data_IF_790218848028
#
_entry.id   IF_790218848028
#
_cell.length_a   1.000
_cell.length_b   1.000
_cell.length_c   1.000
_cell.angle_alpha   90.00
_cell.angle_beta   90.00
_cell.angle_gamma   90.00
#
_symmetry.space_group_name_H-M   'P 1'
#
loop_
_entity.id
_entity.type
_entity.pdbx_description
1 polymer ?
#
# COMPACT_ATOMS: atom_id res chain seq x y z
N UNK A 1 -23.64 -95.74 72.51
CA UNK A 1 -23.49 -94.92 73.22
C UNK A 1 -23.59 -93.58 72.40
N UNK A 2 -25.01 -92.61 72.24
CA UNK A 2 -25.30 -91.80 71.16
C UNK A 2 -25.35 -90.64 71.75
N UNK A 3 -25.04 -89.45 70.62
CA UNK A 3 -24.81 -88.41 70.19
C UNK A 3 -25.63 -87.83 69.48
N UNK A 4 -26.62 -87.47 69.70
CA UNK A 4 -27.78 -86.75 68.41
C UNK A 4 -27.41 -85.67 67.98
N UNK A 5 -27.57 -85.67 66.94
CA UNK A 5 -27.12 -84.43 65.54
C UNK A 5 -28.46 -83.69 65.94
N UNK A 6 -27.96 -82.21 65.99
CA UNK A 6 -29.45 -81.62 66.06
C UNK A 6 -29.12 -80.68 64.75
N UNK A 7 -30.45 -80.50 64.17
CA UNK A 7 -30.25 -80.11 62.55
C UNK A 7 -29.90 -78.54 62.86
N UNK A 8 -29.26 -78.03 61.65
CA UNK A 8 -28.90 -76.61 61.53
C UNK A 8 -29.80 -76.31 60.77
N UNK A 9 -30.42 -74.96 61.63
CA UNK A 9 -31.51 -73.66 60.22
C UNK A 9 -30.18 -73.56 59.46
N UNK A 10 -30.60 -73.71 57.81
CA UNK A 10 -30.36 -72.43 56.95
C UNK A 10 -30.41 -71.58 57.07
N UNK A 11 -29.69 -70.41 57.59
CA UNK A 11 -30.13 -69.19 57.38
C UNK A 11 -29.76 -68.93 55.92
N UNK A 12 -31.22 -68.77 55.41
CA UNK A 12 -31.26 -68.10 54.31
C UNK A 12 -30.85 -66.57 53.51
N UNK A 13 -29.63 -66.58 53.34
CA UNK A 13 -28.66 -65.00 53.13
C UNK A 13 -29.17 -64.52 51.87
N UNK A 14 -29.95 -63.88 52.33
CA UNK A 14 -30.70 -62.49 51.11
C UNK A 14 -29.32 -61.91 50.31
N UNK A 15 -29.24 -62.61 49.07
CA UNK A 15 -28.17 -62.07 48.24
C UNK A 15 -28.56 -60.35 47.93
N UNK A 16 -28.02 -59.56 48.28
CA UNK A 16 -28.10 -58.21 47.89
C UNK A 16 -27.58 -57.94 46.38
N UNK A 17 -28.75 -57.85 46.10
CA UNK A 17 -27.79 -57.57 44.36
C UNK A 17 -26.88 -56.94 44.11
N UNK A 18 -25.60 -56.95 43.84
CA UNK A 18 -24.70 -55.77 43.37
C UNK A 18 -24.93 -55.35 42.30
N UNK A 19 -25.38 -54.19 42.24
CA UNK A 19 -25.97 -53.46 41.15
C UNK A 19 -24.65 -53.38 40.29
N UNK A 20 -24.64 -53.56 39.46
CA UNK A 20 -23.65 -53.65 38.17
C UNK A 20 -23.65 -51.89 38.12
N UNK A 21 -22.48 -51.23 38.88
CA UNK A 21 -22.45 -50.01 38.82
C UNK A 21 -21.36 -50.02 37.29
N UNK A 22 -21.97 -49.72 35.81
CA UNK A 22 -21.40 -49.30 34.71
C UNK A 22 -20.50 -48.20 35.36
N UNK A 23 -19.15 -48.52 34.61
CA UNK A 23 -18.00 -47.50 35.15
C UNK A 23 -18.43 -46.34 34.08
N UNK A 24 -19.12 -45.33 34.31
CA UNK A 24 -19.23 -44.01 33.38
C UNK A 24 -17.54 -44.25 32.69
N UNK A 25 -17.37 -44.21 31.39
CA UNK A 25 -16.28 -44.08 30.53
C UNK A 25 -16.80 -42.41 30.45
N UNK A 26 -15.40 -41.66 30.99
CA UNK A 26 -15.42 -40.33 30.68
C UNK A 26 -14.28 -40.42 29.14
N UNK A 27 -15.98 -39.80 28.72
CA UNK A 27 -15.01 -39.42 26.92
C UNK A 27 -14.21 -38.17 27.59
N UNK A 28 -13.14 -38.60 27.58
CA UNK A 28 -12.13 -37.45 27.53
C UNK A 28 -12.36 -36.43 26.18
N UNK A 29 -12.99 -35.50 26.58
CA UNK A 29 -12.96 -34.81 24.97
C UNK A 29 -11.55 -34.15 24.28
N UNK A 30 -11.03 -34.64 23.63
CA UNK A 30 -9.61 -34.23 23.17
C UNK A 30 -10.43 -33.10 22.26
N UNK A 31 -9.90 -31.73 22.53
CA UNK A 31 -10.37 -31.02 21.65
C UNK A 31 -9.14 -31.10 20.63
N UNK A 32 -9.65 -30.86 19.34
CA UNK A 32 -8.62 -30.82 18.41
C UNK A 32 -8.48 -29.36 17.63
N UNK A 33 -7.19 -28.99 18.48
CA UNK A 33 -6.85 -27.53 17.93
C UNK A 33 -6.21 -27.67 16.74
N UNK A 34 -6.68 -28.55 15.73
CA UNK A 34 -5.80 -28.45 14.26
C UNK A 34 -6.93 -27.25 13.37
N UNK A 35 -8.01 -27.39 13.99
CA UNK A 35 -8.89 -26.55 12.99
C UNK A 35 -8.96 -24.99 13.47
N UNK A 36 -8.51 -24.61 14.23
CA UNK A 36 -8.04 -23.31 15.44
C UNK A 36 -6.81 -22.63 14.42
N UNK A 37 -6.07 -23.46 14.51
CA UNK A 37 -4.25 -23.41 14.16
C UNK A 37 -4.21 -22.93 12.41
N UNK A 38 -5.31 -23.79 11.68
CA UNK A 38 -5.61 -23.48 10.06
C UNK A 38 -6.16 -22.19 9.46
N UNK A 39 -7.00 -22.27 11.06
CA UNK A 39 -7.98 -20.64 11.02
C UNK A 39 -6.93 -19.29 10.94
N UNK A 40 -6.66 -19.30 11.91
CA UNK A 40 -5.17 -18.78 12.66
C UNK A 40 -4.25 -18.56 11.22
N UNK A 41 -3.61 -19.19 10.78
CA UNK A 41 -2.69 -19.62 9.50
C UNK A 41 -3.21 -18.77 8.18
N UNK A 42 -4.50 -19.45 7.86
CA UNK A 42 -5.59 -18.33 6.95
C UNK A 42 -5.56 -16.84 7.21
N UNK A 43 -5.80 -16.64 8.17
CA UNK A 43 -5.70 -14.68 8.69
C UNK A 43 -4.36 -14.29 8.86
N UNK A 44 -3.56 -15.22 9.16
CA UNK A 44 -2.04 -14.56 8.76
C UNK A 44 -1.58 -14.53 7.18
N UNK A 45 -1.75 -15.45 6.50
CA UNK A 45 -1.56 -15.35 5.43
C UNK A 45 -2.32 -14.25 4.72
N UNK A 46 -3.94 -14.21 4.65
CA UNK A 46 -4.31 -13.10 4.35
C UNK A 46 -3.84 -11.69 4.59
N UNK A 47 -4.15 -11.49 5.65
CA UNK A 47 -3.18 -9.94 6.08
C UNK A 47 -1.81 -9.91 5.32
N UNK A 48 -0.85 -10.77 5.16
CA UNK A 48 0.37 -10.87 4.48
C UNK A 48 0.12 -10.55 3.38
N UNK A 49 -1.12 -10.84 2.41
CA UNK A 49 -1.02 -10.43 1.14
C UNK A 49 -1.55 -9.52 0.96
N UNK A 50 -2.18 -9.05 1.88
CA UNK A 50 -3.42 -7.75 1.84
C UNK A 50 -2.74 -6.49 2.48
N UNK A 51 -1.53 -6.64 2.88
CA UNK A 51 -0.65 -5.68 3.15
C UNK A 51 0.59 -5.31 1.93
N UNK A 52 0.96 -6.56 1.27
CA UNK A 52 2.20 -6.80 0.00
C UNK A 52 1.63 -5.89 -1.00
N UNK A 53 0.25 -6.22 -0.96
CA UNK A 53 -0.57 -5.44 -2.00
C UNK A 53 -0.99 -3.84 -1.61
N UNK A 54 -0.55 -3.29 -0.25
CA UNK A 54 -0.46 -1.83 0.03
C UNK A 54 0.39 -1.28 0.10
N UNK A 55 1.30 -1.45 -0.79
CA UNK A 55 2.48 -0.84 -1.48
C UNK A 55 1.98 0.64 -2.44
N UNK A 56 1.98 1.19 -2.57
CA UNK A 56 1.54 2.46 -3.01
C UNK A 56 2.29 2.66 -3.72
N UNK A 57 2.49 2.21 -5.06
CA UNK A 57 3.42 3.30 -5.68
C UNK A 57 3.60 4.34 -5.77
N UNK A 58 3.06 4.78 -4.92
CA UNK A 58 3.63 6.27 -4.41
C UNK A 58 4.64 6.72 -4.80
N UNK A 59 4.68 7.34 -6.24
CA UNK A 59 5.46 8.33 -6.85
C UNK A 59 5.57 8.70 -5.53
N UNK A 60 7.29 8.90 -5.01
CA UNK A 60 7.84 9.66 -4.18
C UNK A 60 7.83 11.02 -4.69
N UNK A 61 6.89 11.64 -4.78
CA UNK A 61 7.06 13.01 -5.00
C UNK A 61 7.88 13.50 -3.68
N UNK A 62 9.05 13.99 -3.98
CA UNK A 62 9.87 14.79 -3.61
C UNK A 62 8.95 16.44 -3.58
N UNK A 63 8.32 16.64 -2.74
CA UNK A 63 7.74 18.09 -2.25
C UNK A 63 8.85 18.32 -1.63
N UNK A 64 9.30 19.29 -2.17
CA UNK A 64 10.39 19.87 -1.79
C UNK A 64 9.60 20.40 -0.45
N UNK A 65 10.23 20.02 0.88
CA UNK A 65 9.69 20.22 2.32
C UNK A 65 9.98 22.15 2.30
N UNK A 66 8.93 23.17 2.72
CA UNK A 66 8.91 24.53 3.14
C UNK A 66 9.85 25.05 2.40
N UNK A 67 9.89 26.41 1.91
CA UNK A 67 10.01 27.47 1.70
C UNK A 67 11.96 27.69 1.66
N UNK A 68 12.69 27.23 2.58
CA UNK A 68 13.50 27.50 3.16
C UNK A 68 14.75 26.50 2.82
N UNK A 69 14.41 25.22 2.07
CA UNK A 69 15.91 24.59 1.77
C UNK A 69 16.31 24.72 0.10
N UNK A 70 17.22 26.02 0.15
CA UNK A 70 17.54 26.12 -1.24
C UNK A 70 18.79 24.79 -1.55
N UNK A 71 18.26 24.60 -1.80
CA UNK A 71 18.99 23.17 -2.83
C UNK A 71 19.60 23.83 -3.89
N UNK A 72 21.03 24.60 -3.87
CA UNK A 72 21.56 25.11 -5.17
C UNK A 72 21.79 23.98 -6.36
N UNK A 73 20.99 23.71 -6.78
CA UNK A 73 21.07 23.23 -8.35
C UNK A 73 21.23 24.31 -9.10
N UNK A 74 22.39 24.17 -9.57
CA UNK A 74 22.71 25.21 -10.35
C UNK A 74 21.04 25.68 -11.21
N UNK A 75 21.07 26.72 -11.89
CA UNK A 75 19.88 26.96 -12.70
C UNK A 75 19.84 26.15 -13.49
N UNK A 76 20.93 26.22 -14.45
CA UNK A 76 20.87 25.67 -16.05
C UNK A 76 20.63 23.97 -16.02
N UNK A 77 20.39 23.37 -14.30
CA UNK A 77 20.43 21.95 -14.69
C UNK A 77 18.63 21.94 -14.40
N UNK A 78 17.96 23.26 -14.09
CA UNK A 78 16.22 22.99 -13.89
C UNK A 78 15.59 23.29 -15.27
N UNK A 79 14.72 22.55 -15.28
CA UNK A 79 13.81 22.91 -16.96
C UNK A 79 12.42 22.91 -15.79
N UNK A 80 11.79 24.21 -16.26
CA UNK A 80 10.24 24.16 -15.48
C UNK A 80 9.59 24.26 -16.10
N UNK A 81 8.59 23.22 -16.11
CA UNK A 81 7.53 22.99 -16.63
C UNK A 81 6.07 23.88 -16.48
N UNK A 82 5.35 24.53 -17.04
CA UNK A 82 3.69 25.23 -16.53
C UNK A 82 3.13 24.51 -17.04
N UNK A 83 1.87 24.06 -16.35
CA UNK A 83 0.67 23.11 -16.96
C UNK A 83 -0.81 24.40 -17.19
N UNK A 84 -1.39 24.69 -17.83
CA UNK A 84 -2.48 25.58 -17.60
C UNK A 84 -3.90 24.62 -17.91
N UNK A 85 -4.79 25.21 -17.58
CA UNK A 85 -5.95 24.22 -17.86
C UNK A 85 -6.40 24.56 -19.11
N UNK A 86 -6.06 25.44 -20.28
CA UNK A 86 -6.19 24.76 -21.74
C UNK A 86 -5.54 23.90 -22.51
N UNK A 87 -4.93 22.98 -22.04
CA UNK A 87 -3.70 22.07 -22.18
C UNK A 87 -2.80 22.58 -23.18
N UNK A 88 -2.29 23.93 -22.82
CA UNK A 88 -1.42 24.88 -22.65
C UNK A 88 0.05 24.58 -21.74
N UNK A 89 0.86 24.05 -22.58
CA UNK A 89 2.65 23.80 -21.69
C UNK A 89 3.45 25.10 -21.70
N UNK A 90 3.98 25.71 -20.83
CA UNK A 90 5.07 26.98 -21.28
C UNK A 90 6.19 25.97 -20.01
N UNK A 91 7.78 26.25 -21.05
CA UNK A 91 8.71 25.58 -20.56
C UNK A 91 9.61 26.56 -20.51
N UNK A 92 10.73 26.12 -19.38
CA UNK A 92 12.33 26.94 -19.71
C UNK A 92 12.97 26.43 -19.21
N UNK A 93 14.20 26.11 -19.50
CA UNK A 93 15.36 26.09 -18.77
C UNK A 93 16.20 27.40 -18.05
N UNK A 94 16.61 27.04 -16.73
CA UNK A 94 17.14 27.68 -15.77
C UNK A 94 16.58 29.22 -16.25
N UNK A 95 17.60 29.87 -16.50
CA UNK A 95 17.33 31.63 -16.64
C UNK A 95 16.25 31.96 -18.16
N UNK A 96 16.20 30.67 -18.54
CA UNK A 96 15.89 30.89 -20.72
C UNK A 96 14.42 31.78 -20.42
N UNK A 97 13.70 32.17 -21.71
CA UNK A 97 12.95 32.76 -21.73
C UNK A 97 11.92 31.99 -21.80
N UNK A 98 10.79 32.01 -21.49
CA UNK A 98 9.42 31.02 -21.50
C UNK A 98 9.37 30.48 -22.78
N UNK A 99 9.58 29.13 -23.26
CA UNK A 99 8.38 29.00 -24.39
C UNK A 99 7.52 28.19 -24.65
N UNK A 100 6.54 28.48 -25.29
CA UNK A 100 4.82 27.83 -25.40
C UNK A 100 5.12 26.44 -26.01
N UNK A 101 4.66 25.86 -25.49
CA UNK A 101 4.18 24.14 -26.41
C UNK A 101 2.72 24.28 -25.91
N UNK A 102 2.51 22.77 -26.32
CA UNK A 102 1.24 21.99 -25.67
C UNK A 102 1.94 20.85 -24.92
N UNK A 103 0.59 20.09 -24.11
CA UNK A 103 1.24 18.92 -23.25
C UNK A 103 1.56 18.06 -24.49
N UNK A 104 0.91 17.65 -25.26
CA UNK A 104 1.82 16.64 -26.58
C UNK A 104 2.59 17.38 -26.70
N UNK A 105 3.56 17.71 -27.71
CA UNK A 105 4.52 18.81 -27.46
C UNK A 105 5.24 18.92 -26.50
N UNK A 106 5.47 18.74 -25.45
CA UNK A 106 6.39 18.44 -24.32
C UNK A 106 7.34 16.76 -24.58
N UNK A 107 6.76 16.46 -25.09
CA UNK A 107 6.83 15.01 -25.60
C UNK A 107 8.55 15.21 -26.46
N UNK A 108 8.64 15.97 -27.26
CA UNK A 108 9.63 16.30 -27.92
C UNK A 108 10.63 17.43 -27.21
N UNK A 109 9.96 18.09 -26.29
CA UNK A 109 11.20 18.94 -25.70
C UNK A 109 11.58 17.71 -24.72
N UNK A 110 11.38 16.90 -23.69
CA UNK A 110 11.88 16.16 -22.97
C UNK A 110 13.16 15.03 -23.84
N UNK A 111 12.83 14.91 -25.03
CA UNK A 111 13.45 13.85 -26.01
C UNK A 111 14.72 14.03 -25.54
N UNK A 112 15.49 15.50 -26.50
CA UNK A 112 16.81 15.07 -26.09
C UNK A 112 17.77 15.18 -24.55
N UNK A 113 16.40 14.85 -23.71
CA UNK A 113 17.19 14.95 -22.25
C UNK A 113 17.07 13.87 -21.23
N UNK A 114 16.79 12.37 -22.97
CA UNK A 114 16.62 11.62 -22.27
C UNK A 114 18.24 10.71 -21.70
N UNK A 115 17.74 10.29 -20.10
CA UNK A 115 18.78 9.93 -19.31
C UNK A 115 19.65 10.77 -18.90
N UNK A 116 19.22 12.14 -18.59
CA UNK A 116 20.21 12.96 -18.36
C UNK A 116 19.60 12.97 -16.32
N UNK A 117 20.32 11.63 -15.77
CA UNK A 117 20.50 12.25 -14.17
C UNK A 117 20.41 13.38 -13.32
N UNK A 118 21.25 14.48 -14.52
CA UNK A 118 21.79 16.01 -13.28
C UNK A 118 20.77 16.89 -13.89
N UNK A 119 19.29 16.41 -14.48
CA UNK A 119 18.28 17.34 -14.76
C UNK A 119 17.68 17.13 -13.64
N UNK A 120 16.88 18.39 -13.27
CA UNK A 120 15.44 18.58 -12.83
C UNK A 120 13.76 18.82 -13.36
N UNK A 121 13.09 17.92 -13.32
CA UNK A 121 11.73 18.91 -13.80
C UNK A 121 11.32 19.41 -12.66
N UNK A 122 10.21 20.58 -12.53
CA UNK A 122 9.92 21.44 -11.65
C UNK A 122 8.71 21.60 -12.91
N UNK A 123 7.74 20.35 -12.01
CA UNK A 123 6.52 20.54 -13.32
C UNK A 123 5.54 21.36 -11.76
N UNK A 124 4.66 22.44 -12.51
CA UNK A 124 3.97 23.17 -12.09
C UNK A 124 2.42 23.15 -12.91
N UNK A 125 1.14 22.64 -12.38
CA UNK A 125 -0.06 22.46 -12.96
C UNK A 125 -0.94 23.04 -11.73
N UNK A 126 -1.99 24.03 -13.11
CA UNK A 126 -2.62 24.47 -12.72
C UNK A 126 -3.90 23.64 -11.91
N UNK A 127 -4.60 24.28 -10.71
CA UNK A 127 -5.87 23.07 -10.07
C UNK A 127 -6.91 22.88 -10.81
N UNK A 128 -7.47 23.74 -12.07
CA UNK A 128 -8.21 23.72 -12.82
C UNK A 128 -7.97 22.90 -14.12
N UNK A 129 -6.63 22.15 -14.25
CA UNK A 129 -6.43 21.72 -15.50
C UNK A 129 -6.56 20.23 -15.31
N UNK A 130 -6.93 19.55 -16.41
CA UNK A 130 -7.13 17.97 -16.65
C UNK A 130 -6.28 17.22 -15.99
N UNK A 131 -6.52 16.18 -15.25
CA UNK A 131 -5.94 15.18 -14.71
C UNK A 131 -4.73 14.45 -15.50
N UNK A 132 -5.56 14.05 -16.79
CA UNK A 132 -4.84 13.34 -17.91
C UNK A 132 -3.61 14.06 -18.33
N UNK A 133 -3.77 15.35 -18.55
CA UNK A 133 -2.28 15.98 -18.35
C UNK A 133 -1.35 15.78 -17.70
N UNK A 134 -1.46 15.76 -16.34
CA UNK A 134 -0.43 15.61 -15.58
C UNK A 134 -0.05 13.90 -15.61
N UNK A 135 -0.96 12.94 -15.73
CA UNK A 135 -0.98 11.76 -16.16
C UNK A 135 -0.09 11.44 -17.55
N UNK A 136 -0.28 12.41 -18.45
CA UNK A 136 0.61 12.29 -19.35
C UNK A 136 1.82 12.89 -19.43
N UNK A 137 2.18 13.59 -18.47
CA UNK A 137 3.22 14.07 -18.46
C UNK A 137 4.12 13.33 -17.73
N UNK A 138 3.53 12.76 -16.65
CA UNK A 138 4.68 11.52 -16.01
C UNK A 138 4.93 10.44 -16.84
N UNK A 139 3.67 9.77 -17.67
CA UNK A 139 4.03 9.25 -18.62
C UNK A 139 5.23 9.30 -19.42
N UNK A 140 5.27 10.48 -20.06
CA UNK A 140 6.53 10.78 -20.87
C UNK A 140 8.02 11.07 -20.20
N UNK A 141 7.96 11.44 -19.17
CA UNK A 141 8.93 11.38 -18.18
C UNK A 141 9.55 10.21 -17.88
N UNK A 142 8.66 9.15 -17.51
CA UNK A 142 9.06 7.83 -17.41
C UNK A 142 9.93 7.44 -18.84
N UNK A 143 9.12 7.68 -20.23
CA UNK A 143 9.82 6.91 -20.96
C UNK A 143 11.05 7.77 -21.66
N UNK A 144 11.22 8.46 -21.36
CA UNK A 144 12.89 9.61 -21.48
C UNK A 144 13.32 8.78 -20.07
N UNK A 145 13.05 8.25 -19.41
CA UNK A 145 13.76 7.37 -17.85
C UNK A 145 14.69 9.38 -17.35
N UNK A 146 13.54 10.07 -17.17
CA UNK A 146 14.08 11.65 -16.25
C UNK A 146 13.38 11.37 -14.73
N UNK A 147 13.95 10.37 -13.99
CA UNK A 147 13.48 10.03 -12.81
C UNK A 147 13.48 11.49 -11.96
N UNK A 148 14.20 12.21 -11.67
CA UNK A 148 14.61 13.77 -10.73
C UNK A 148 13.09 14.61 -11.41
N UNK A 149 12.23 14.29 -10.83
CA UNK A 149 10.61 15.42 -11.08
C UNK A 149 9.78 16.05 -9.94
N UNK A 150 9.48 17.12 -9.83
CA UNK A 150 8.99 17.36 -8.51
C UNK A 150 7.78 18.13 -9.30
N UNK A 151 6.49 18.01 -8.52
CA UNK A 151 5.18 18.23 -9.00
C UNK A 151 4.72 19.06 -7.97
N UNK A 152 4.07 20.40 -8.44
CA UNK A 152 3.59 21.41 -7.51
C UNK A 152 2.25 21.91 -8.46
N UNK A 153 1.78 22.50 -7.64
CA UNK A 153 0.84 23.50 -7.88
C UNK A 153 1.29 24.95 -8.48
N UNK A 154 0.78 25.03 -9.50
CA UNK A 154 0.78 26.44 -10.11
C UNK A 154 0.20 27.80 -8.98
N UNK A 155 1.42 28.60 -8.63
CA UNK A 155 0.82 29.96 -7.76
C UNK A 155 -0.29 30.78 -8.71
N UNK A 156 -1.05 31.51 -8.35
CA UNK A 156 -1.81 32.78 -8.85
C UNK A 156 -0.80 33.55 -9.87
N UNK A 157 -0.03 34.01 -9.22
CA UNK A 157 1.30 34.70 -9.88
C UNK A 157 1.97 34.49 -10.53
N UNK A 158 2.41 32.86 -10.73
CA UNK A 158 2.98 32.39 -11.77
C UNK A 158 2.16 32.15 -13.01
N UNK A 159 0.74 32.06 -12.90
CA UNK A 159 -0.46 32.05 -13.60
C UNK A 159 -0.40 32.98 -14.76
N UNK A 160 -0.24 34.40 -13.72
CA UNK A 160 -0.54 35.45 -14.79
C UNK A 160 0.71 35.75 -15.46
N UNK A 161 1.83 35.80 -14.82
CA UNK A 161 3.17 35.67 -15.32
C UNK A 161 2.96 35.00 -16.75
N UNK A 162 2.68 34.01 -16.76
CA UNK A 162 2.71 32.80 -18.43
C UNK A 162 0.82 33.16 -19.10
N UNK A 163 0.56 33.90 -18.51
CA UNK A 163 -0.85 34.41 -19.25
C UNK A 163 -0.33 35.86 -19.82
N UNK A 164 0.64 36.51 -19.60
CA UNK A 164 1.01 37.54 -20.01
C UNK A 164 1.81 37.13 -21.39
N UNK A 165 2.04 36.03 -21.44
CA UNK A 165 3.31 35.80 -22.78
C UNK A 165 2.83 35.37 -23.90
#
# INVERSE_FOLDING_TARGET
>A
MGAVDAPQTRSSGKKKGKGMHRPKRRVGIRIDMTPMVDVAFLLLIFFMVTTVFRTPQALEINLPPDKDVKIEIAESKVLTVRVLPDDRAYWKRGTDPWVRSDVMGLAAVLRPFKGNKDLVVLIKIDREAKFNNMVDIIDELDLVNLTRFSLGTLTPDEKKEVEAL
#
